data_IF_313668129379
#
_entry.id   IF_313668129379
#
_cell.length_a   1.000
_cell.length_b   1.000
_cell.length_c   1.000
_cell.angle_alpha   90.00
_cell.angle_beta   90.00
_cell.angle_gamma   90.00
#
_symmetry.space_group_name_H-M   'P 1'
#
loop_
_entity.id
_entity.type
_entity.pdbx_description
1 polymer ?
#
# COMPACT_ATOMS: atom_id res chain seq x y z
N UNK A 1 -21.94 4.25 -19.03
CA UNK A 1 -20.52 4.18 -18.61
C UNK A 1 -19.86 3.23 -19.15
N UNK A 2 -18.72 3.21 -20.25
CA UNK A 2 -18.43 2.23 -21.66
C UNK A 2 -17.35 2.22 -20.70
N UNK A 3 -16.61 1.43 -19.78
CA UNK A 3 -15.11 1.71 -19.42
C UNK A 3 -14.59 1.36 -20.81
N UNK A 4 -13.57 2.00 -20.96
CA UNK A 4 -12.56 2.18 -22.02
C UNK A 4 -11.60 1.38 -21.79
N UNK A 5 -10.85 0.45 -22.00
CA UNK A 5 -9.87 -0.57 -22.25
C UNK A 5 -8.20 0.54 -22.15
N UNK A 6 -8.70 1.79 -22.34
CA UNK A 6 -7.50 2.90 -22.58
C UNK A 6 -7.56 3.42 -21.58
N UNK A 7 -8.57 3.45 -20.80
CA UNK A 7 -8.76 3.79 -18.87
C UNK A 7 -8.14 3.02 -18.52
N UNK A 8 -7.95 1.65 -18.46
CA UNK A 8 -7.48 0.65 -17.68
C UNK A 8 -5.98 0.21 -17.66
N UNK A 9 -5.31 0.60 -19.15
CA UNK A 9 -4.04 0.43 -19.57
C UNK A 9 -2.96 1.30 -18.32
N UNK A 10 -3.47 2.60 -18.06
CA UNK A 10 -2.43 3.41 -16.97
C UNK A 10 -1.73 2.95 -15.93
N UNK A 11 -3.66 1.58 -15.21
CA UNK A 11 -3.81 1.60 -13.90
C UNK A 11 -3.10 -0.10 -13.49
N UNK A 12 -2.95 -0.77 -14.71
CA UNK A 12 -2.23 -2.05 -14.97
C UNK A 12 -1.26 -2.69 -13.93
N UNK A 13 -0.48 -1.87 -13.18
CA UNK A 13 0.97 -2.45 -12.54
C UNK A 13 -0.15 -2.54 -11.68
N UNK A 14 -0.88 -1.24 -11.40
CA UNK A 14 -1.70 -1.17 -9.51
C UNK A 14 -2.63 -2.20 -9.55
N UNK A 15 -3.24 -2.60 -10.85
CA UNK A 15 -4.28 -3.60 -10.75
C UNK A 15 -3.68 -5.64 -10.54
N UNK A 16 -2.60 -5.09 -11.04
CA UNK A 16 -1.77 -6.51 -11.27
C UNK A 16 -1.35 -6.96 -9.73
N UNK A 17 -0.61 -5.79 -9.14
CA UNK A 17 -0.11 -5.80 -7.80
C UNK A 17 -1.89 -6.08 -6.74
N UNK A 18 -2.54 -5.23 -6.80
CA UNK A 18 -3.64 -5.46 -6.10
C UNK A 18 -4.45 -7.13 -6.35
N UNK A 19 -4.14 -7.83 -7.43
CA UNK A 19 -5.14 -8.64 -7.71
C UNK A 19 -4.00 -9.97 -7.30
N UNK A 20 -2.45 -9.65 -7.22
CA UNK A 20 -1.69 -10.50 -6.82
C UNK A 20 -1.38 -10.49 -5.18
N UNK A 21 -1.81 -9.61 -4.20
CA UNK A 21 -2.11 -9.65 -3.33
C UNK A 21 -3.28 -9.92 -2.89
N UNK A 22 -4.22 -9.98 -3.49
CA UNK A 22 -5.69 -10.93 -3.02
C UNK A 22 -5.34 -12.32 -3.31
N UNK A 23 -4.28 -12.89 -4.09
CA UNK A 23 -4.16 -14.29 -4.57
C UNK A 23 -3.36 -14.76 -3.21
N UNK A 24 -2.48 -13.76 -2.99
CA UNK A 24 -1.47 -14.22 -1.69
C UNK A 24 -2.37 -14.44 -0.60
N UNK A 25 -3.40 -13.71 -0.41
CA UNK A 25 -4.38 -14.09 0.79
C UNK A 25 -4.95 -15.22 0.76
N UNK A 26 -5.23 -15.76 -0.25
CA UNK A 26 -5.44 -17.41 -0.53
C UNK A 26 -4.73 -17.87 -0.46
N UNK A 27 -3.28 -17.79 -0.64
CA UNK A 27 -2.27 -18.81 -0.88
C UNK A 27 -1.65 -18.60 1.03
N UNK A 28 -1.87 -17.77 1.51
CA UNK A 28 -1.65 -17.81 3.08
C UNK A 28 -2.32 -18.62 3.84
N UNK A 29 -3.64 -17.86 3.28
CA UNK A 29 -4.65 -18.98 4.35
C UNK A 29 -4.79 -20.47 3.68
N UNK A 30 -4.70 -20.79 2.53
CA UNK A 30 -4.53 -22.29 2.67
C UNK A 30 -3.29 -23.02 2.71
N UNK A 31 -2.33 -22.27 3.01
CA UNK A 31 -0.95 -22.95 3.10
C UNK A 31 -0.57 -23.46 4.63
N UNK A 32 -1.64 -22.98 5.58
CA UNK A 32 -1.16 -23.22 6.76
C UNK A 32 0.05 -22.64 7.72
N UNK A 33 0.18 -22.37 8.56
CA UNK A 33 0.92 -21.70 9.61
C UNK A 33 2.54 -22.52 9.16
N UNK A 34 3.04 -22.43 8.65
CA UNK A 34 4.85 -22.85 8.36
C UNK A 34 5.84 -22.47 7.31
N UNK A 35 6.86 -22.38 8.19
CA UNK A 35 8.15 -21.53 7.47
C UNK A 35 8.23 -21.75 5.80
N UNK A 36 7.95 -22.81 5.36
CA UNK A 36 7.90 -23.36 3.93
C UNK A 36 7.00 -22.65 2.88
N UNK A 37 5.67 -21.90 4.19
CA UNK A 37 4.28 -21.30 3.45
C UNK A 37 4.94 -19.97 3.35
N UNK A 38 5.50 -19.44 4.42
CA UNK A 38 6.19 -17.98 4.27
C UNK A 38 6.98 -18.34 3.23
N UNK A 39 7.54 -19.07 2.96
CA UNK A 39 8.92 -18.57 1.95
C UNK A 39 8.25 -18.28 0.54
N UNK A 40 6.99 -19.05 0.76
CA UNK A 40 6.73 -19.29 -0.89
C UNK A 40 5.43 -18.31 -1.27
N UNK A 41 4.86 -17.72 -0.26
CA UNK A 41 3.96 -16.10 -0.77
C UNK A 41 5.20 -15.05 -0.73
N UNK A 42 6.43 -15.09 0.16
CA UNK A 42 7.55 -13.85 0.23
C UNK A 42 8.12 -14.05 -2.07
N UNK A 43 8.58 -15.17 -2.11
CA UNK A 43 8.64 -15.41 -3.45
C UNK A 43 8.02 -14.92 -4.36
N UNK A 44 6.93 -15.26 -4.23
CA UNK A 44 5.71 -15.04 -5.08
C UNK A 44 5.50 -13.58 -5.43
N UNK A 45 5.53 -12.63 -3.75
CA UNK A 45 5.42 -11.68 -4.27
C UNK A 45 6.67 -10.58 -4.22
N UNK A 46 7.65 -11.08 -4.25
CA UNK A 46 8.73 -10.55 -4.99
C UNK A 46 9.10 -10.67 -6.33
N UNK A 47 8.59 -12.20 -6.85
CA UNK A 47 8.01 -12.31 -8.59
C UNK A 47 7.09 -11.23 -8.79
N UNK A 48 5.86 -10.78 -7.82
CA UNK A 48 4.85 -9.80 -8.64
C UNK A 48 5.37 -8.16 -8.68
N UNK A 49 6.35 -8.34 -7.88
CA UNK A 49 7.02 -6.73 -7.65
C UNK A 49 8.16 -6.61 -8.76
N UNK A 50 8.69 -7.45 -9.46
CA UNK A 50 9.69 -7.53 -10.69
C UNK A 50 8.70 -7.82 -11.47
N UNK A 51 7.58 -8.15 -11.21
CA UNK A 51 6.15 -8.25 -12.96
C UNK A 51 6.09 -6.62 -13.04
N UNK A 52 5.41 -6.11 -12.12
CA UNK A 52 5.11 -5.04 -11.77
C UNK A 52 6.12 -3.98 -12.52
N UNK A 53 7.74 -3.99 -11.99
CA UNK A 53 8.44 -2.94 -12.39
C UNK A 53 8.94 -3.14 -14.02
N UNK A 54 8.92 -4.44 -14.35
CA UNK A 54 9.27 -4.77 -15.93
C UNK A 54 7.61 -4.03 -16.68
N UNK A 55 6.40 -4.45 -15.93
CA UNK A 55 5.69 -3.47 -16.90
C UNK A 55 5.60 -2.10 -17.05
N UNK A 56 5.98 -1.57 -15.96
CA UNK A 56 6.41 0.25 -15.93
C UNK A 56 7.24 0.39 -16.70
N UNK A 57 8.32 -0.53 -16.25
CA UNK A 57 9.29 0.58 -17.21
C UNK A 57 9.48 0.14 -18.88
N UNK A 58 8.26 -1.07 -19.61
CA UNK A 58 7.80 -0.82 -20.73
C UNK A 58 6.90 0.23 -21.33
N UNK A 59 6.86 1.47 -20.61
CA UNK A 59 6.22 2.29 -21.17
C UNK A 59 4.32 2.20 -20.80
N UNK A 60 4.20 1.27 -20.65
CA UNK A 60 2.64 1.07 -20.64
C UNK A 60 1.44 2.08 -20.15
N UNK A 61 2.09 2.83 -19.49
CA UNK A 61 1.58 3.76 -18.66
C UNK A 61 2.07 5.42 -18.56
N UNK A 62 2.48 5.64 -19.87
CA UNK A 62 2.89 7.06 -20.60
C UNK A 62 1.55 8.04 -20.37
N UNK A 63 1.53 9.15 -19.59
CA UNK A 63 1.06 10.01 -19.62
C UNK A 63 -0.22 9.89 -19.90
N UNK A 64 -0.97 9.40 -19.11
CA UNK A 64 -2.30 9.40 -19.46
C UNK A 64 -3.28 9.09 -18.00
N UNK A 65 -4.86 9.98 -18.57
CA UNK A 65 -5.54 10.04 -17.08
C UNK A 65 -6.24 9.04 -17.41
N UNK A 66 -6.65 8.67 -16.40
CA UNK A 66 -7.75 7.59 -16.18
C UNK A 66 -8.86 7.55 -14.98
N UNK A 67 -9.89 7.28 -14.88
CA UNK A 67 -10.60 7.31 -14.24
C UNK A 67 -11.93 8.87 -13.63
N UNK A 68 -11.73 9.02 -15.19
CA UNK A 68 -12.29 10.93 -15.22
C UNK A 68 -11.49 11.65 -14.45
N UNK A 69 -9.93 10.99 -14.44
CA UNK A 69 -8.97 12.47 -13.86
C UNK A 69 -8.87 12.47 -12.54
N UNK A 70 -8.85 11.07 -11.86
CA UNK A 70 -8.75 10.88 -10.20
C UNK A 70 -7.34 10.02 -10.46
N UNK A 71 -7.32 9.46 -11.34
CA UNK A 71 -6.19 8.44 -11.60
C UNK A 71 -4.93 9.35 -12.83
N UNK A 72 -3.39 10.00 -12.29
CA UNK A 72 -3.05 10.40 -13.18
C UNK A 72 -1.85 9.30 -13.38
N UNK A 73 -1.24 8.85 -14.75
CA UNK A 73 0.15 8.63 -14.88
C UNK A 73 0.93 9.48 -15.44
N UNK A 74 2.39 10.16 -14.81
CA UNK A 74 3.22 10.78 -15.47
C UNK A 74 4.56 10.52 -15.59
N UNK A 75 5.35 10.94 -16.43
CA UNK A 75 6.79 9.92 -16.63
C UNK A 75 7.27 10.43 -14.90
N UNK A 76 7.01 11.29 -13.93
CA UNK A 76 7.33 11.58 -12.68
C UNK A 76 6.90 10.03 -11.82
N UNK A 77 5.25 9.99 -11.59
CA UNK A 77 4.93 8.72 -10.98
C UNK A 77 5.33 7.55 -11.65
N UNK A 78 5.89 7.27 -12.77
CA UNK A 78 6.22 6.56 -12.76
C UNK A 78 7.71 6.05 -12.61
N UNK A 79 8.64 7.26 -12.24
CA UNK A 79 10.09 7.21 -11.67
C UNK A 79 9.70 7.01 -9.90
N UNK A 80 8.91 7.73 -9.61
CA UNK A 80 8.16 7.91 -7.98
C UNK A 80 7.95 5.99 -7.78
N UNK A 81 7.09 5.57 -8.89
CA UNK A 81 7.12 4.07 -8.51
C UNK A 81 7.77 3.16 -8.75
N UNK A 82 9.15 3.02 -9.67
CA UNK A 82 9.77 2.86 -9.90
C UNK A 82 10.68 2.41 -8.52
N UNK A 83 11.20 3.68 -7.68
CA UNK A 83 11.78 3.63 -6.99
C UNK A 83 11.19 3.21 -5.59
N UNK A 84 10.01 3.05 -5.48
CA UNK A 84 9.05 2.39 -4.29
C UNK A 84 9.22 1.20 -4.80
N UNK A 85 8.90 0.64 -5.74
CA UNK A 85 8.99 -0.91 -5.57
C UNK A 85 10.38 -1.47 -5.74
N UNK A 86 11.68 -0.77 -6.00
CA UNK A 86 13.02 -1.32 -5.36
C UNK A 86 13.00 -1.29 -3.89
N UNK A 87 12.85 -0.34 -3.62
CA UNK A 87 12.61 0.00 -2.17
C UNK A 87 11.87 -1.11 -1.27
N UNK A 88 10.61 -1.44 -1.77
CA UNK A 88 9.76 -2.66 -0.82
C UNK A 88 10.87 -4.14 -1.43
N UNK A 89 11.01 -4.35 -2.57
CA UNK A 89 11.85 -5.33 -3.16
C UNK A 89 13.52 -5.96 -2.21
N UNK A 90 13.66 -4.01 -2.21
CA UNK A 90 15.23 -4.38 -1.00
C UNK A 90 14.68 -5.18 0.59
N UNK A 91 13.15 -4.60 0.68
CA UNK A 91 12.70 -4.20 2.26
C UNK A 91 12.56 -5.91 2.66
N UNK A 92 11.81 -6.67 1.06
CA UNK A 92 11.57 -7.49 1.57
C UNK A 92 12.53 -9.05 1.57
N UNK A 93 13.04 -8.46 0.45
CA UNK A 93 14.60 -9.31 0.34
C UNK A 93 15.39 -9.88 1.51
N UNK A 94 15.49 -8.00 2.06
CA UNK A 94 16.36 -8.16 3.55
C UNK A 94 15.55 -8.61 4.69
N UNK A 95 14.37 -9.24 4.74
CA UNK A 95 13.97 -9.36 5.86
C UNK A 95 13.72 -11.40 6.19
N UNK A 96 13.99 -11.56 5.02
CA UNK A 96 14.02 -13.03 4.88
C UNK A 96 14.98 -13.66 6.13
N UNK A 97 16.07 -12.99 6.07
CA UNK A 97 16.80 -13.81 7.14
C UNK A 97 16.50 -13.08 8.67
N UNK A 98 16.75 -12.62 9.04
CA UNK A 98 16.11 -11.87 10.55
C UNK A 98 14.66 -12.63 10.53
N UNK A 99 13.08 -12.89 9.65
CA UNK A 99 12.60 -13.01 9.96
C UNK A 99 12.39 -14.52 10.51
N UNK A 100 13.06 -15.13 9.79
CA UNK A 100 13.75 -16.67 10.14
C UNK A 100 14.25 -17.03 11.39
N UNK A 101 15.07 -15.95 12.13
CA UNK A 101 15.83 -16.08 13.25
C UNK A 101 14.74 -15.72 14.52
N UNK A 102 13.56 -14.81 14.50
CA UNK A 102 13.05 -14.53 15.51
C UNK A 102 11.45 -15.37 15.38
N UNK A 103 11.29 -16.55 15.05
CA UNK A 103 10.11 -17.43 15.32
C UNK A 103 9.18 -16.09 14.52
N UNK A 104 9.01 -14.94 13.91
CA UNK A 104 8.45 -14.32 13.31
C UNK A 104 8.23 -14.46 12.00
N UNK A 105 8.35 -15.66 11.43
CA UNK A 105 8.31 -15.92 9.92
C UNK A 105 6.61 -16.62 8.92
N UNK A 106 5.79 -15.59 9.21
CA UNK A 106 4.57 -15.59 9.30
C UNK A 106 4.10 -15.08 7.87
N UNK A 107 3.28 -15.90 7.08
CA UNK A 107 3.21 -15.60 5.71
C UNK A 107 2.65 -14.16 5.20
N UNK A 108 1.93 -13.52 6.89
CA UNK A 108 1.25 -12.31 6.41
C UNK A 108 2.36 -11.15 6.66
N UNK A 109 3.30 -10.82 6.77
CA UNK A 109 4.35 -10.36 6.45
C UNK A 109 4.59 -9.65 4.93
N UNK A 110 4.85 -10.58 4.51
CA UNK A 110 5.43 -10.35 2.48
C UNK A 110 3.23 -10.15 2.56
N UNK A 111 2.21 -10.48 2.90
CA UNK A 111 1.11 -10.12 2.45
C UNK A 111 0.88 -8.03 2.57
N UNK A 112 1.19 -8.20 3.93
CA UNK A 112 0.89 -6.79 4.30
C UNK A 112 2.10 -5.69 3.73
N UNK A 113 3.18 -6.02 3.63
CA UNK A 113 3.67 -4.99 2.84
C UNK A 113 3.30 -5.00 1.43
N UNK A 114 2.79 -5.89 0.96
CA UNK A 114 2.47 -6.18 -0.99
C UNK A 114 1.27 -5.54 -0.53
N UNK A 115 0.22 -4.89 0.58
CA UNK A 115 -0.94 -4.32 0.40
C UNK A 115 -0.29 -2.71 0.72
N UNK A 116 0.10 -1.99 1.39
CA UNK A 116 0.94 -0.98 2.00
C UNK A 116 1.81 -0.61 0.69
N UNK A 117 2.35 -1.48 -0.38
CA UNK A 117 2.96 -1.35 -1.39
C UNK A 117 1.94 -0.66 -2.51
N UNK A 118 0.55 -1.60 -2.60
CA UNK A 118 -0.05 -1.05 -3.87
C UNK A 118 -0.56 0.49 -3.17
N UNK A 119 -1.15 0.71 -1.79
CA UNK A 119 -1.26 1.73 -1.31
C UNK A 119 -0.31 3.23 -1.48
N UNK A 120 1.00 2.56 -1.66
CA UNK A 120 1.68 3.64 -1.68
C UNK A 120 1.97 4.13 -3.71
N UNK A 121 1.28 3.50 -4.02
CA UNK A 121 1.44 3.16 -5.69
C UNK A 121 0.44 4.03 -5.77
N UNK A 122 -0.92 4.16 -5.39
CA UNK A 122 -2.26 4.33 -5.78
C UNK A 122 -2.01 5.95 -5.44
N UNK A 123 -1.39 6.38 -4.09
CA UNK A 123 -1.25 7.57 -3.26
C UNK A 123 0.19 8.15 -4.75
N UNK A 124 0.70 7.85 -5.06
CA UNK A 124 1.91 8.35 -6.05
C UNK A 124 0.64 8.70 -7.82
N UNK A 125 -0.23 8.21 -7.82
CA UNK A 125 -1.13 8.12 -9.06
C UNK A 125 -2.32 8.50 -8.73
N UNK A 126 -2.84 9.67 -7.54
CA UNK A 126 -3.79 9.95 -6.94
C UNK A 126 -4.18 11.44 -7.40
N UNK A 127 -4.82 11.84 -7.98
CA UNK A 127 -4.98 13.22 -8.66
C UNK A 127 -5.96 13.90 -7.94
N UNK A 128 -6.39 13.32 -7.24
CA UNK A 128 -7.58 13.97 -6.25
C UNK A 128 -7.89 13.75 -4.36
N UNK A 129 -8.17 14.41 -4.03
CA UNK A 129 -8.23 14.49 -2.71
C UNK A 129 -8.62 13.38 -1.59
N UNK A 130 -10.21 12.62 -2.83
CA UNK A 130 -10.23 11.61 -2.12
C UNK A 130 -9.61 10.27 -2.20
N UNK A 131 -9.17 10.33 -3.52
CA UNK A 131 -8.04 8.97 -4.06
C UNK A 131 -6.92 9.17 -3.36
N UNK A 132 -6.24 10.40 -2.89
CA UNK A 132 -4.97 10.11 -1.92
C UNK A 132 -5.23 9.94 -0.52
N UNK A 133 -6.90 10.28 0.06
CA UNK A 133 -7.16 9.93 1.37
C UNK A 133 -7.37 7.99 1.27
N UNK A 134 -7.75 7.65 0.35
CA UNK A 134 -7.93 6.21 0.32
C UNK A 134 -6.60 5.72 0.43
N UNK A 135 -6.03 6.18 -0.33
CA UNK A 135 -4.43 5.62 -0.65
C UNK A 135 -4.16 5.73 0.72
N UNK A 136 -3.84 6.62 1.56
CA UNK A 136 -2.84 6.85 2.62
C UNK A 136 -3.78 5.95 3.52
N UNK A 137 -4.91 5.39 3.57
CA UNK A 137 -5.44 5.01 4.48
C UNK A 137 -5.47 3.00 3.98
N UNK A 138 -5.22 2.53 2.42
CA UNK A 138 -4.76 1.74 2.26
C UNK A 138 -3.07 1.34 2.32
N UNK A 139 -2.55 1.90 2.97
CA UNK A 139 -1.09 1.79 3.00
C UNK A 139 -1.07 2.13 4.68
N UNK A 140 -1.85 2.66 5.23
CA UNK A 140 -1.57 2.74 7.04
C UNK A 140 -1.94 1.64 7.42
N UNK A 141 -2.83 0.62 7.17
CA UNK A 141 -3.36 -0.30 7.88
C UNK A 141 -2.34 -1.48 7.92
N UNK A 142 -2.25 -1.52 6.89
CA UNK A 142 -1.07 -2.80 6.99
C UNK A 142 0.14 -2.35 7.63
N UNK A 143 0.60 -1.83 7.85
CA UNK A 143 1.73 -0.61 8.62
C UNK A 143 1.39 -0.71 10.32
N UNK A 144 0.23 -0.70 10.41
CA UNK A 144 -0.08 -0.67 11.82
C UNK A 144 -0.23 -2.52 12.30
N UNK A 145 -0.39 -3.18 11.56
CA UNK A 145 -0.94 -4.55 11.65
C UNK A 145 0.67 -4.94 11.69
N UNK A 146 1.60 -4.75 10.99
CA UNK A 146 3.31 -5.38 11.05
C UNK A 146 3.47 -4.53 12.14
N UNK A 147 3.84 -3.29 12.97
CA UNK A 147 4.16 -2.74 14.33
C UNK A 147 3.71 -3.88 15.23
N UNK A 148 2.28 -4.52 15.23
CA UNK A 148 1.94 -5.55 16.49
C UNK A 148 2.20 -6.79 15.66
N UNK A 149 3.13 -7.08 15.20
CA UNK A 149 3.34 -8.47 14.84
C UNK A 149 3.81 -9.20 15.72
N UNK A 150 4.39 -9.18 16.45
CA UNK A 150 4.90 -9.68 17.66
C UNK A 150 4.14 -9.66 18.51
N UNK A 151 3.00 -10.97 18.67
CA UNK A 151 1.58 -10.96 19.28
C UNK A 151 2.07 -11.28 21.30
N UNK A 152 3.03 -11.91 21.15
CA UNK A 152 3.98 -12.33 22.73
C UNK A 152 4.73 -11.36 23.31
N UNK A 153 4.71 -10.13 22.30
CA UNK A 153 5.28 -9.25 23.76
C UNK A 153 4.45 -7.64 23.61
N UNK A 154 3.89 -7.66 24.72
CA UNK A 154 3.75 -6.28 25.09
C UNK A 154 3.63 -4.84 24.93
N UNK A 155 5.02 -4.76 24.17
CA UNK A 155 5.67 -3.62 23.93
C UNK A 155 5.57 -3.42 22.32
N UNK A 156 5.34 -4.59 21.46
CA UNK A 156 4.67 -4.25 19.93
C UNK A 156 2.81 -4.33 20.33
N UNK A 157 2.20 -4.88 20.78
CA UNK A 157 0.93 -4.36 21.07
C UNK A 157 0.53 -3.01 21.49
N UNK A 158 1.75 -2.68 22.53
CA UNK A 158 1.38 -1.42 22.50
C UNK A 158 1.75 -0.34 21.51
N UNK A 159 2.86 -0.34 21.06
CA UNK A 159 3.52 0.22 19.81
C UNK A 159 2.69 0.13 18.39
N UNK A 160 1.76 -0.38 17.94
CA UNK A 160 0.69 -0.92 17.23
C UNK A 160 -0.26 -0.12 17.40
N UNK A 161 -0.71 -0.44 18.52
CA UNK A 161 -2.18 0.63 19.14
C UNK A 161 -1.32 2.25 19.01
N UNK A 162 -0.49 2.49 19.54
CA UNK A 162 -0.20 4.15 19.74
C UNK A 162 -0.42 4.64 18.12
N UNK A 163 0.05 3.32 17.27
CA UNK A 163 0.60 3.90 15.97
C UNK A 163 -0.46 4.32 15.39
N UNK A 164 -1.91 2.96 15.57
CA UNK A 164 -3.23 2.88 15.14
C UNK A 164 -3.41 4.42 15.87
N UNK A 165 -3.74 4.89 16.76
CA UNK A 165 -4.46 5.69 17.48
C UNK A 165 -4.09 7.60 16.86
N UNK A 166 -2.37 7.39 16.53
CA UNK A 166 -1.98 8.68 16.21
C UNK A 166 -2.50 8.85 14.83
N UNK A 167 -2.41 7.88 13.94
CA UNK A 167 -3.08 7.81 12.56
C UNK A 167 -4.58 7.91 12.26
N UNK A 168 -5.60 7.21 13.10
CA UNK A 168 -6.91 7.81 13.46
C UNK A 168 -6.98 9.44 13.72
N UNK A 169 -6.25 9.87 14.98
CA UNK A 169 -6.20 11.14 15.58
C UNK A 169 -5.86 12.10 14.25
N UNK A 170 -4.79 11.33 13.45
CA UNK A 170 -4.05 12.38 12.00
C UNK A 170 -5.76 12.53 10.96
N UNK A 171 -6.15 11.67 11.19
CA UNK A 171 -7.56 11.67 10.00
C UNK A 171 -8.65 12.47 10.66
N UNK A 172 -9.22 12.85 12.22
CA UNK A 172 -10.09 13.11 12.28
C UNK A 172 -9.84 14.72 12.64
N UNK A 173 -8.23 15.18 13.02
CA UNK A 173 -7.85 16.62 12.98
C UNK A 173 -7.16 17.02 11.28
N UNK A 174 -7.56 16.36 10.51
CA UNK A 174 -7.67 16.91 9.18
C UNK A 174 -8.43 18.06 8.99
N UNK A 175 -8.29 19.44 8.11
CA UNK A 175 -8.92 20.51 8.18
C UNK A 175 -10.16 20.29 7.05
N UNK A 176 -10.72 20.37 7.46
CA UNK A 176 -12.41 19.79 6.65
C UNK A 176 -12.34 21.38 6.22
N UNK A 177 -12.74 21.83 4.98
CA UNK A 177 -13.90 22.65 4.34
C UNK A 177 -15.21 23.44 5.16
N UNK A 178 -15.30 22.42 6.05
CA UNK A 178 -16.04 23.04 7.37
C UNK A 178 -15.86 23.81 8.13
N UNK A 179 -14.38 23.88 8.58
CA UNK A 179 -13.86 24.44 9.88
C UNK A 179 -13.13 25.72 9.37
N UNK A 180 -13.71 26.29 7.92
CA UNK A 180 -13.05 27.65 7.59
C UNK A 180 -14.36 28.32 7.52
N UNK A 181 -15.13 27.67 7.83
CA UNK A 181 -16.36 28.72 7.61
C UNK A 181 -16.91 29.00 9.01
N UNK A 182 -16.37 28.12 10.20
CA UNK A 182 -16.63 28.41 11.46
C UNK A 182 -15.55 29.61 11.80
N UNK A 183 -14.62 29.69 11.36
CA UNK A 183 -13.25 30.43 12.25
C UNK A 183 -14.00 32.32 11.08
N UNK A 184 -14.74 32.41 10.31
CA UNK A 184 -15.30 33.48 9.92
C UNK A 184 -16.54 34.21 10.88
N UNK A 185 -17.06 33.51 11.81
CA UNK A 185 -18.05 34.35 12.48
C UNK A 185 -17.43 35.59 12.98
N UNK A 186 -17.78 36.74 12.54
CA UNK A 186 -17.46 37.88 13.62
C UNK A 186 -18.10 38.06 14.86
N UNK A 187 -17.01 37.91 16.14
CA UNK A 187 -17.53 38.09 17.35
C UNK A 187 -18.30 39.80 17.24
N UNK A 188 -20.05 39.43 17.36
CA UNK A 188 -20.51 40.71 16.75
C UNK A 188 -20.14 41.08 18.93
N UNK A 189 -20.15 42.03 19.10
CA UNK A 189 -19.99 42.71 20.40
C UNK A 189 -21.59 42.77 21.14
#
# INVERSE_FOLDING_TARGET
MIFDLADILPALPEMILATLALVLVLVAAYGGEGADNAARVTRIALGGIVLALMLIWSGTAADATAFGGMFKADSFASYMKILVLLGTFGALYMSITPLAKDDINKPEFALLVVFALVGMMLMISANDLMSLYMAVELQSLPLYVVAAMRTNSLRSSEAGLKYFLLGACLLYTSPSPRDRTRSRMPSSA
#
